data_IF_939466645132
#
_entry.id   IF_939466645132
#
_cell.length_a   1.000
_cell.length_b   1.000
_cell.length_c   1.000
_cell.angle_alpha   90.00
_cell.angle_beta   90.00
_cell.angle_gamma   90.00
#
_symmetry.space_group_name_H-M   'P 1'
#
loop_
_entity.id
_entity.type
_entity.pdbx_description
1 polymer ?
#
# COMPACT_ATOMS: atom_id res chain seq x y z
N UNK A 1 -8.78 -2.15 -1.68
CA UNK A 1 -7.94 -2.98 -0.75
C UNK A 1 -7.07 -3.94 -1.67
N UNK A 2 -5.95 -4.36 -2.27
CA UNK A 2 -5.54 -5.23 -2.92
C UNK A 2 -5.28 -6.84 -1.68
N UNK A 3 -6.21 -7.73 -2.63
CA UNK A 3 -6.48 -9.27 -2.13
C UNK A 3 -5.81 -9.53 -2.81
N UNK A 4 -4.25 -9.54 -3.19
CA UNK A 4 -3.86 -10.72 -4.28
C UNK A 4 -2.77 -10.94 -3.92
N UNK A 5 -2.02 -11.95 -3.48
CA UNK A 5 -1.07 -12.22 -2.90
C UNK A 5 0.28 -11.85 -3.77
N UNK A 6 0.55 -12.04 -5.03
CA UNK A 6 1.32 -11.81 -6.25
C UNK A 6 1.38 -9.66 -6.02
N UNK A 7 0.78 -9.17 -5.07
CA UNK A 7 0.93 -8.12 -5.44
C UNK A 7 1.55 -7.19 -3.72
N UNK A 8 1.54 -8.06 -3.23
CA UNK A 8 2.48 -7.70 -1.63
C UNK A 8 3.58 -7.28 -2.39
N UNK A 9 3.93 -5.63 -1.39
CA UNK A 9 5.50 -4.87 -1.53
C UNK A 9 5.28 -4.72 -3.29
N UNK A 10 4.79 -5.15 -4.14
CA UNK A 10 5.24 -4.79 -5.60
C UNK A 10 3.71 -4.02 -6.43
N UNK A 11 3.33 -3.29 -5.60
CA UNK A 11 2.07 -2.63 -6.39
C UNK A 11 1.73 -1.41 -5.95
N UNK A 12 1.57 -0.33 -6.26
CA UNK A 12 1.61 1.11 -5.52
C UNK A 12 0.20 1.58 -5.83
N UNK A 13 -0.67 1.83 -5.04
CA UNK A 13 -1.98 1.52 -5.46
C UNK A 13 -2.33 3.29 -4.95
N UNK A 14 -2.80 4.20 -5.78
CA UNK A 14 -3.45 5.49 -5.77
C UNK A 14 -4.99 5.90 -5.65
N UNK A 15 -5.94 6.91 -4.66
CA UNK A 15 -6.88 6.91 -4.32
C UNK A 15 -6.69 8.40 -4.41
N UNK A 16 -8.29 9.16 -5.31
CA UNK A 16 -7.87 10.48 -5.01
C UNK A 16 -9.66 10.61 -4.27
N UNK A 17 -10.48 9.74 -3.59
CA UNK A 17 -11.48 9.68 -2.99
C UNK A 17 -11.66 9.64 -1.27
N UNK A 18 -10.24 9.42 -1.14
CA UNK A 18 -10.09 9.23 0.68
C UNK A 18 -10.10 8.14 1.38
N UNK A 19 -9.76 7.73 2.40
CA UNK A 19 -8.74 6.54 2.79
C UNK A 19 -9.60 6.74 4.51
N UNK A 20 -9.93 5.35 4.82
CA UNK A 20 -10.26 4.98 6.18
C UNK A 20 -9.16 4.24 6.52
N UNK A 21 -8.39 4.91 7.52
CA UNK A 21 -6.76 4.30 8.30
C UNK A 21 -7.40 3.25 8.78
N UNK A 22 -6.67 2.38 9.03
CA UNK A 22 -6.89 1.34 9.56
C UNK A 22 -8.15 -0.20 9.26
N UNK A 23 -8.92 0.28 8.50
CA UNK A 23 -10.21 -0.37 7.70
C UNK A 23 -9.85 -2.07 7.37
N UNK A 24 -8.02 -2.24 6.57
CA UNK A 24 -7.95 -3.13 6.36
C UNK A 24 -7.21 -4.49 7.58
N UNK A 25 -6.82 -3.74 8.83
CA UNK A 25 -6.75 -4.40 10.34
C UNK A 25 -7.52 -4.75 11.01
N UNK A 26 -8.68 -4.48 10.76
CA UNK A 26 -10.01 -4.47 11.77
C UNK A 26 -10.25 -3.38 12.64
N UNK A 27 -8.88 -2.28 12.89
CA UNK A 27 -9.23 -1.18 13.29
C UNK A 27 -9.17 0.08 12.72
N UNK A 28 -10.63 0.34 11.66
CA UNK A 28 -10.71 1.68 11.15
C UNK A 28 -11.08 2.82 11.64
N UNK A 29 -10.33 4.22 11.39
CA UNK A 29 -10.27 4.84 12.12
C UNK A 29 -11.14 5.95 11.44
N UNK A 30 -11.24 7.64 11.57
CA UNK A 30 -11.86 8.27 10.70
C UNK A 30 -11.55 8.24 9.63
N UNK A 31 -12.05 8.56 8.97
CA UNK A 31 -12.01 8.92 7.04
C UNK A 31 -11.51 9.82 6.81
N UNK A 32 -10.70 10.05 6.29
CA UNK A 32 -9.62 11.19 5.63
C UNK A 32 -9.98 11.17 4.57
N UNK A 33 -11.03 12.49 3.85
CA UNK A 33 -11.34 12.67 2.63
C UNK A 33 -12.04 14.06 2.30
N UNK A 34 -11.91 14.52 1.53
CA UNK A 34 -12.67 15.72 1.42
C UNK A 34 -14.08 16.36 2.19
N UNK A 35 -14.95 15.22 2.43
CA UNK A 35 -16.14 15.75 3.35
C UNK A 35 -15.87 16.43 5.01
N UNK A 36 -14.38 15.45 4.97
CA UNK A 36 -13.91 15.00 6.56
C UNK A 36 -13.11 16.48 7.15
N UNK A 37 -11.88 16.59 5.88
CA UNK A 37 -10.72 17.60 6.17
C UNK A 37 -11.35 18.99 5.37
N UNK A 38 -11.98 18.90 4.62
CA UNK A 38 -12.34 19.86 3.45
C UNK A 38 -11.34 20.37 2.84
N UNK A 39 -10.13 19.67 2.49
CA UNK A 39 -9.66 19.68 1.34
C UNK A 39 -9.15 18.26 0.61
N UNK A 40 -8.68 18.37 -0.65
CA UNK A 40 -8.82 17.42 -1.88
C UNK A 40 -7.65 16.39 -1.03
N UNK A 41 -7.99 14.87 -1.19
CA UNK A 41 -7.17 14.37 -0.64
C UNK A 41 -6.43 12.99 -1.14
N UNK A 42 -5.18 12.71 -1.51
CA UNK A 42 -4.67 11.18 -2.46
C UNK A 42 -4.11 10.50 -1.47
N UNK A 43 -4.58 9.65 -1.28
CA UNK A 43 -3.60 8.56 -0.85
C UNK A 43 -2.86 7.37 -1.92
N UNK A 44 -2.23 7.50 -1.04
CA UNK A 44 -0.67 6.43 -1.72
C UNK A 44 -0.62 5.26 -0.93
N UNK A 45 -0.59 3.95 -1.35
CA UNK A 45 -0.52 2.93 -0.28
C UNK A 45 0.54 1.96 -1.19
N UNK A 46 1.13 0.97 -0.43
CA UNK A 46 1.34 -0.45 -1.05
C UNK A 46 0.99 -1.30 0.07
N UNK A 47 0.11 -2.44 -0.30
CA UNK A 47 0.15 -3.53 0.32
C UNK A 47 1.40 -4.61 0.91
N UNK A 48 1.13 -4.97 1.93
CA UNK A 48 2.35 -5.51 2.64
C UNK A 48 2.00 -6.46 3.67
N UNK A 49 0.81 -6.74 3.86
CA UNK A 49 0.26 -8.23 4.61
C UNK A 49 -1.09 -8.46 3.67
N UNK A 50 -1.22 -10.04 3.90
CA UNK A 50 -2.35 -10.03 3.67
C UNK A 50 -2.93 -11.19 4.24
N UNK A 51 -4.22 -11.71 5.02
CA UNK A 51 -4.90 -12.06 5.85
C UNK A 51 -4.47 -13.98 5.39
N UNK A 52 -4.35 -15.14 6.47
CA UNK A 52 -3.54 -16.16 6.38
C UNK A 52 -4.89 -16.56 5.46
N UNK A 53 -5.93 -16.87 5.45
CA UNK A 53 -7.34 -16.94 5.09
C UNK A 53 -7.13 -17.08 3.40
N UNK A 54 -7.39 -15.73 2.92
CA UNK A 54 -6.77 -15.66 1.69
C UNK A 54 -5.83 -15.98 1.35
N UNK A 55 -4.47 -15.77 1.64
CA UNK A 55 -3.47 -16.30 1.00
C UNK A 55 -3.74 -17.66 1.07
N UNK A 56 -4.06 -18.48 2.18
CA UNK A 56 -4.17 -20.02 1.39
C UNK A 56 -5.18 -20.49 0.63
N UNK A 57 -6.92 -19.66 0.52
CA UNK A 57 -7.23 -19.56 -0.63
C UNK A 57 -6.44 -19.72 -2.16
N UNK A 58 -5.44 -18.57 -2.29
CA UNK A 58 -4.48 -18.34 -3.42
C UNK A 58 -3.32 -19.59 -3.44
N UNK A 59 -3.03 -19.97 -2.77
CA UNK A 59 -2.40 -20.94 -2.60
C UNK A 59 -2.67 -22.22 -2.81
N UNK A 60 -3.59 -22.94 -2.29
CA UNK A 60 -4.11 -23.92 -2.29
C UNK A 60 -5.59 -24.42 -2.82
N UNK A 61 -6.21 -22.87 -3.13
CA UNK A 61 -7.69 -23.25 -3.70
C UNK A 61 -8.53 -23.66 -2.19
N UNK A 62 -7.95 -23.71 -1.37
CA UNK A 62 -8.86 -24.21 -0.30
C UNK A 62 -8.89 -23.18 1.08
N UNK A 63 -10.56 -23.20 1.96
CA UNK A 63 -10.30 -22.09 3.20
C UNK A 63 -9.08 -22.46 3.91
N UNK A 64 -8.59 -21.71 5.05
CA UNK A 64 -7.84 -21.91 6.06
C UNK A 64 -9.13 -22.17 6.96
N UNK A 65 -8.60 -23.38 7.87
CA UNK A 65 -9.38 -23.20 9.56
C UNK A 65 -9.70 -21.92 10.13
N UNK A 66 -10.50 -22.23 10.44
CA UNK A 66 -11.16 -20.72 11.58
C UNK A 66 -10.28 -20.32 12.19
N UNK A 67 -9.69 -20.69 12.96
CA UNK A 67 -8.39 -20.63 13.69
C UNK A 67 -7.46 -19.47 13.14
N UNK A 68 -7.11 -19.10 11.88
CA UNK A 68 -6.47 -18.39 11.28
C UNK A 68 -7.08 -17.15 11.13
N UNK A 69 -8.46 -17.09 10.99
CA UNK A 69 -8.83 -15.48 10.45
C UNK A 69 -7.94 -14.08 10.89
N UNK A 70 -7.75 -14.23 12.36
CA UNK A 70 -6.33 -13.27 12.88
C UNK A 70 -5.23 -12.90 12.29
N UNK A 71 -4.96 -13.94 11.20
CA UNK A 71 -3.23 -14.11 11.40
C UNK A 71 -3.16 -13.54 10.25
N UNK A 72 -1.97 -12.58 9.70
CA UNK A 72 -1.72 -11.90 8.83
C UNK A 72 -0.40 -12.45 9.00
N UNK A 73 -0.13 -12.49 6.94
CA UNK A 73 0.91 -13.01 6.31
C UNK A 73 1.74 -11.52 5.63
N UNK A 74 3.60 -11.99 5.30
CA UNK A 74 3.87 -11.02 4.98
C UNK A 74 4.93 -11.58 3.91
N UNK A 75 5.38 -11.14 2.76
CA UNK A 75 6.76 -11.63 2.06
C UNK A 75 7.73 -11.74 3.16
N UNK A 76 9.07 -12.58 2.45
CA UNK A 76 10.42 -12.42 3.78
C UNK A 76 10.90 -11.39 3.07
N UNK A 77 11.05 -10.79 2.32
CA UNK A 77 11.49 -9.76 1.79
C UNK A 77 10.71 -8.17 1.77
N UNK A 78 9.59 -8.19 2.80
CA UNK A 78 9.01 -6.88 2.85
C UNK A 78 9.33 -5.99 3.20
N UNK A 79 10.28 -5.83 3.85
CA UNK A 79 11.08 -4.86 4.21
C UNK A 79 11.95 -4.05 3.06
N UNK A 80 12.49 -5.08 2.19
CA UNK A 80 12.98 -4.45 0.95
C UNK A 80 12.40 -4.44 -0.41
N UNK A 81 11.08 -4.96 -0.19
CA UNK A 81 9.76 -3.72 -0.97
C UNK A 81 9.29 -2.62 -1.04
N UNK A 82 9.25 -2.62 0.20
CA UNK A 82 8.83 -1.44 0.70
C UNK A 82 10.07 -0.76 0.44
N UNK A 83 11.02 -0.83 0.86
CA UNK A 83 12.01 0.08 0.88
C UNK A 83 12.09 1.03 -0.84
N UNK A 84 12.30 -0.12 -1.49
CA UNK A 84 11.69 0.06 -3.04
C UNK A 84 10.74 0.66 -3.43
N UNK A 85 9.54 0.24 -3.03
CA UNK A 85 8.53 1.04 -3.23
C UNK A 85 8.49 2.64 -2.83
N UNK A 86 9.05 2.97 -1.70
CA UNK A 86 9.38 4.14 -1.13
C UNK A 86 9.83 4.92 -1.87
N UNK A 87 11.02 4.70 -1.92
CA UNK A 87 11.92 5.45 -3.67
C UNK A 87 11.39 5.75 -4.43
N UNK A 88 10.00 4.97 -5.32
CA UNK A 88 9.54 5.01 -6.22
C UNK A 88 8.52 6.34 -6.30
N UNK A 89 7.57 6.29 -4.85
CA UNK A 89 6.86 6.83 -4.48
C UNK A 89 7.38 8.43 -4.18
N UNK A 90 8.84 8.46 -3.73
CA UNK A 90 9.26 9.62 -3.29
C UNK A 90 9.95 10.60 -4.57
N UNK A 91 10.31 9.50 -5.49
CA UNK A 91 10.81 9.82 -6.94
C UNK A 91 9.34 10.21 -7.85
N UNK A 92 8.11 9.88 -7.62
CA UNK A 92 6.89 10.38 -8.20
C UNK A 92 6.53 11.82 -7.73
N UNK A 93 6.51 11.85 -6.37
CA UNK A 93 6.29 13.01 -5.51
C UNK A 93 6.90 14.25 -6.07
N UNK A 94 7.90 14.33 -5.86
CA UNK A 94 9.25 15.08 -6.43
C UNK A 94 8.92 15.51 -7.63
N UNK A 95 8.85 13.87 -8.91
CA UNK A 95 8.50 15.40 -10.17
C UNK A 95 7.31 15.77 -10.20
N UNK A 96 6.09 15.15 -9.57
CA UNK A 96 4.89 15.99 -9.98
C UNK A 96 4.78 17.25 -9.35
N UNK A 97 5.50 17.48 -7.82
CA UNK A 97 5.63 18.64 -7.19
C UNK A 97 7.13 19.53 -7.83
N UNK A 98 7.83 19.28 -8.95
CA UNK A 98 9.06 20.06 -9.10
C UNK A 98 9.24 19.89 -10.76
N UNK A 99 8.00 20.13 -11.38
CA UNK A 99 8.18 19.74 -12.86
C UNK A 99 9.45 20.23 -13.20
N UNK A 100 10.33 20.80 -13.22
CA UNK A 100 11.49 21.82 -13.45
C UNK A 100 12.96 21.20 -13.39
N UNK A 101 12.42 19.82 -12.57
CA UNK A 101 13.76 19.52 -12.81
C UNK A 101 13.43 18.09 -13.39
N UNK A 102 14.88 17.83 -13.76
CA UNK A 102 14.83 16.28 -14.28
C UNK A 102 15.11 15.39 -13.58
N UNK A 103 14.52 13.69 -14.55
CA UNK A 103 14.70 12.65 -13.85
C UNK A 103 16.20 12.41 -13.14
N UNK A 104 16.97 13.00 -13.83
CA UNK A 104 18.12 12.93 -12.74
C UNK A 104 18.84 13.30 -11.67
N UNK A 105 18.14 14.63 -11.84
CA UNK A 105 18.24 15.24 -10.68
C UNK A 105 17.90 14.84 -9.59
N UNK A 106 16.11 14.57 -9.53
CA UNK A 106 15.20 13.90 -8.57
C UNK A 106 15.80 12.47 -8.48
N UNK A 107 16.59 11.83 -9.22
CA UNK A 107 16.77 10.46 -8.97
C UNK A 107 18.33 10.15 -7.80
N UNK A 108 19.00 12.03 -8.16
CA UNK A 108 20.56 11.78 -7.15
C UNK A 108 19.42 12.77 -5.88
N UNK A 109 18.48 13.38 -5.88
CA UNK A 109 18.44 13.85 -4.62
C UNK A 109 17.35 12.74 -3.75
N UNK A 110 17.29 11.82 -4.32
CA UNK A 110 15.93 10.73 -3.19
C UNK A 110 17.02 9.16 -2.85
N UNK A 111 18.42 9.17 -3.42
CA UNK A 111 18.91 8.15 -3.07
C UNK A 111 19.61 8.15 -1.50
#
# INVERSE_FOLDING_TARGET
ACSELSNLGRTIQLCNTGISPGSGVENARKELSLSTLGVKCIAIGVPTVIDLCTAAQHIFGQAAPESSENIMVAPKTADKLSENCAKLIAMGINRAVHPALSQEDIQSLTC
#
